data_IF_970240911663
#
_entry.id   IF_970240911663
#
_cell.length_a   1.000
_cell.length_b   1.000
_cell.length_c   1.000
_cell.angle_alpha   90.00
_cell.angle_beta   90.00
_cell.angle_gamma   90.00
#
_symmetry.space_group_name_H-M   'P 1'
#
loop_
_entity.id
_entity.type
_entity.pdbx_description
1 polymer ?
#
# COMPACT_ATOMS: atom_id res chain seq x y z
N UNK A 1 63.76 -28.35 10.49
CA UNK A 1 62.63 -29.14 9.85
C UNK A 1 61.41 -28.27 9.92
N UNK A 2 61.14 -27.19 8.67
CA UNK A 2 59.95 -26.54 8.68
C UNK A 2 58.88 -27.82 8.27
N UNK A 3 57.85 -27.13 8.47
CA UNK A 3 56.02 -27.95 7.48
C UNK A 3 55.55 -27.15 6.52
N UNK A 4 55.81 -27.75 5.62
CA UNK A 4 54.95 -26.84 4.42
C UNK A 4 53.90 -27.68 4.67
N UNK A 5 52.84 -26.65 5.34
CA UNK A 5 51.47 -27.09 5.00
C UNK A 5 50.91 -26.07 3.98
N UNK A 6 50.96 -26.47 3.08
CA UNK A 6 50.26 -26.05 2.01
C UNK A 6 48.78 -25.72 2.24
N UNK A 7 47.69 -24.70 2.19
CA UNK A 7 46.26 -24.30 2.25
C UNK A 7 45.49 -24.80 0.89
N UNK A 8 45.17 -25.90 0.63
CA UNK A 8 44.78 -25.89 -0.53
C UNK A 8 43.47 -25.33 -0.38
N UNK A 9 43.57 -24.24 -1.21
CA UNK A 9 42.21 -23.57 -1.61
C UNK A 9 41.21 -24.30 -2.22
N UNK A 10 40.31 -24.76 -1.16
CA UNK A 10 38.62 -25.50 -1.35
C UNK A 10 38.12 -24.46 -2.08
N UNK A 11 38.23 -24.38 -3.93
CA UNK A 11 37.11 -23.13 -4.61
C UNK A 11 35.45 -23.81 -4.26
N UNK A 12 35.05 -22.58 -3.86
CA UNK A 12 33.68 -23.47 -3.59
C UNK A 12 33.20 -23.88 -4.76
N UNK A 13 31.75 -25.21 -4.03
CA UNK A 13 31.19 -25.85 -5.36
C UNK A 13 30.59 -25.28 -6.00
N UNK A 14 30.79 -25.58 -7.33
CA UNK A 14 30.17 -24.58 -7.93
C UNK A 14 28.19 -24.72 -8.48
N UNK A 15 27.47 -23.94 -7.55
CA UNK A 15 25.90 -24.45 -7.25
C UNK A 15 25.16 -23.94 -8.26
N UNK A 16 25.53 -23.19 -8.88
CA UNK A 16 25.00 -22.37 -10.17
C UNK A 16 24.54 -24.12 -11.44
N UNK A 17 23.71 -24.57 -10.63
CA UNK A 17 22.97 -25.88 -11.62
C UNK A 17 22.38 -25.02 -12.71
N UNK A 18 23.03 -25.32 -14.03
CA UNK A 18 22.05 -24.08 -15.41
C UNK A 18 20.79 -24.87 -15.15
N UNK A 19 19.67 -24.01 -15.58
CA UNK A 19 18.31 -24.24 -15.84
C UNK A 19 17.93 -25.79 -16.02
N UNK A 20 18.20 -25.95 -17.38
CA UNK A 20 17.74 -27.36 -18.06
C UNK A 20 18.69 -28.27 -16.69
N UNK A 21 19.35 -28.78 -16.51
CA UNK A 21 20.04 -29.59 -15.24
C UNK A 21 19.46 -29.47 -14.01
N UNK A 22 18.93 -28.13 -13.44
CA UNK A 22 17.89 -27.99 -12.59
C UNK A 22 16.54 -28.75 -12.64
N UNK A 23 15.85 -28.14 -14.05
CA UNK A 23 14.61 -28.53 -14.37
C UNK A 23 14.51 -29.90 -14.11
N UNK A 24 15.47 -30.98 -15.00
CA UNK A 24 15.84 -32.39 -15.14
C UNK A 24 16.19 -32.93 -13.57
N UNK A 25 16.51 -32.58 -12.60
CA UNK A 25 16.68 -32.73 -11.81
C UNK A 25 15.55 -32.96 -10.24
N UNK A 26 15.06 -31.97 -10.27
CA UNK A 26 13.47 -31.52 -9.94
C UNK A 26 12.69 -32.43 -10.48
N UNK A 27 12.06 -31.85 -11.33
CA UNK A 27 10.76 -32.24 -12.52
C UNK A 27 10.89 -33.17 -13.11
N UNK A 28 11.86 -33.76 -13.31
CA UNK A 28 11.91 -35.23 -14.76
C UNK A 28 13.03 -35.83 -13.74
N UNK A 29 13.01 -36.05 -12.22
CA UNK A 29 14.02 -37.33 -11.93
C UNK A 29 13.21 -38.27 -11.07
N UNK A 30 12.09 -38.64 -11.62
CA UNK A 30 11.94 -40.15 -11.52
C UNK A 30 10.77 -39.93 -12.91
N UNK A 31 10.60 -41.12 -13.32
CA UNK A 31 9.44 -41.67 -14.14
C UNK A 31 8.18 -41.22 -13.70
N UNK A 32 7.71 -41.45 -12.30
CA UNK A 32 6.36 -40.52 -11.92
C UNK A 32 6.18 -39.17 -11.91
N UNK A 33 7.45 -38.69 -11.13
CA UNK A 33 7.60 -36.88 -11.17
C UNK A 33 7.55 -36.57 -12.93
N UNK A 34 8.39 -37.30 -13.76
CA UNK A 34 7.87 -36.99 -15.49
C UNK A 34 6.01 -37.10 -15.57
N UNK A 35 5.63 -37.94 -15.46
CA UNK A 35 4.13 -38.13 -15.33
C UNK A 35 3.60 -37.16 -14.82
N UNK A 36 2.87 -36.82 -14.02
CA UNK A 36 3.18 -36.07 -12.62
C UNK A 36 3.20 -34.70 -13.46
N UNK A 37 4.44 -34.31 -13.97
CA UNK A 37 4.76 -32.81 -14.59
C UNK A 37 3.97 -32.63 -16.17
N UNK A 38 4.09 -33.68 -16.88
CA UNK A 38 3.14 -33.93 -18.10
C UNK A 38 2.08 -33.50 -17.63
N UNK A 39 1.31 -34.31 -16.73
CA UNK A 39 -0.30 -33.99 -16.24
C UNK A 39 -0.23 -32.39 -15.87
N UNK A 40 0.55 -32.01 -14.92
CA UNK A 40 0.28 -30.55 -14.61
C UNK A 40 0.34 -29.58 -15.11
N UNK A 41 1.30 -29.79 -16.19
CA UNK A 41 1.46 -29.05 -17.54
C UNK A 41 -0.08 -28.96 -18.43
N UNK A 42 -0.83 -30.10 -18.82
CA UNK A 42 -1.56 -30.03 -19.63
C UNK A 42 -3.19 -29.71 -19.31
N UNK A 43 -2.88 -29.62 -17.38
CA UNK A 43 -3.78 -29.00 -16.57
C UNK A 43 -3.63 -27.41 -16.48
N UNK A 44 -2.78 -26.93 -16.29
CA UNK A 44 -2.07 -25.75 -16.65
C UNK A 44 -2.25 -25.15 -17.59
N UNK A 45 -2.32 -25.40 -19.02
CA UNK A 45 -2.49 -25.29 -20.20
C UNK A 45 -4.27 -25.15 -20.04
N UNK A 46 -5.04 -25.75 -19.89
CA UNK A 46 -6.07 -26.06 -19.66
C UNK A 46 -6.96 -25.03 -18.96
N UNK A 47 -6.06 -24.66 -18.18
CA UNK A 47 -6.75 -23.59 -16.95
C UNK A 47 -6.45 -22.40 -17.36
N UNK A 48 -5.05 -22.53 -17.74
CA UNK A 48 -4.35 -20.66 -18.19
C UNK A 48 -5.39 -20.06 -19.26
N UNK A 49 -5.62 -21.50 -20.77
CA UNK A 49 -6.48 -20.77 -21.77
C UNK A 49 -8.03 -20.93 -21.18
N UNK A 50 -8.83 -20.98 -20.30
CA UNK A 50 -10.22 -20.78 -19.75
C UNK A 50 -9.89 -19.32 -19.12
N UNK A 51 -8.83 -19.09 -18.16
CA UNK A 51 -8.43 -17.80 -17.42
C UNK A 51 -8.26 -16.96 -18.42
N UNK A 52 -7.57 -17.15 -19.86
CA UNK A 52 -7.17 -16.04 -21.06
C UNK A 52 -8.54 -15.77 -21.38
N UNK A 53 -9.40 -16.57 -22.02
CA UNK A 53 -10.34 -16.25 -22.70
C UNK A 53 -11.51 -15.87 -21.45
N UNK A 54 -11.34 -16.09 -20.26
CA UNK A 54 -12.28 -15.57 -19.75
C UNK A 54 -12.00 -13.75 -19.34
N UNK A 55 -10.86 -13.61 -19.22
CA UNK A 55 -9.83 -12.27 -19.44
C UNK A 55 -10.19 -11.12 -20.34
N UNK A 56 -10.01 -12.12 -21.31
CA UNK A 56 -10.25 -10.88 -23.01
C UNK A 56 -11.52 -11.29 -23.51
N UNK A 57 -12.69 -11.93 -23.28
CA UNK A 57 -13.40 -11.88 -24.01
C UNK A 57 -14.69 -12.11 -23.38
N UNK A 58 -14.95 -12.20 -21.96
CA UNK A 58 -15.58 -12.66 -21.19
C UNK A 58 -16.17 -11.10 -20.06
N UNK A 59 -15.12 -11.04 -19.30
CA UNK A 59 -14.78 -10.23 -18.11
C UNK A 59 -15.38 -8.91 -18.38
N UNK A 60 -16.46 -8.20 -17.50
CA UNK A 60 -16.47 -6.46 -18.16
C UNK A 60 -15.62 -5.62 -17.11
N UNK A 61 -14.58 -5.52 -17.56
CA UNK A 61 -13.64 -4.48 -17.34
C UNK A 61 -14.10 -3.28 -16.71
N UNK A 62 -15.36 -3.26 -17.16
CA UNK A 62 -16.09 -1.76 -17.01
C UNK A 62 -16.47 -1.60 -15.62
N UNK A 63 -16.66 -2.48 -14.86
CA UNK A 63 -17.50 -3.04 -13.38
C UNK A 63 -16.19 -2.41 -12.80
N UNK A 64 -15.08 -2.57 -12.86
CA UNK A 64 -14.05 -1.82 -11.98
C UNK A 64 -14.02 -0.37 -12.61
N UNK A 65 -13.70 0.37 -12.55
CA UNK A 65 -13.86 1.83 -12.63
C UNK A 65 -14.95 2.49 -12.70
N UNK A 66 -15.95 1.79 -13.13
CA UNK A 66 -17.25 2.29 -12.41
C UNK A 66 -17.98 2.41 -11.08
N UNK A 67 -17.42 1.25 -10.27
CA UNK A 67 -17.35 0.98 -8.88
C UNK A 67 -16.14 0.98 -7.88
N UNK A 68 -14.66 1.34 -8.84
CA UNK A 68 -13.71 1.70 -8.14
C UNK A 68 -13.72 2.59 -6.50
N UNK A 69 -14.80 3.31 -5.98
CA UNK A 69 -15.19 4.17 -4.71
C UNK A 69 -14.92 3.01 -3.72
N UNK A 70 -16.04 1.89 -4.61
CA UNK A 70 -16.47 0.76 -3.09
C UNK A 70 -15.13 -0.10 -3.32
N UNK A 71 -14.25 -0.41 -4.54
CA UNK A 71 -13.53 -1.16 -4.16
C UNK A 71 -12.37 -0.57 -3.25
N UNK A 72 -12.26 0.87 -3.42
CA UNK A 72 -10.88 1.17 -2.99
C UNK A 72 -11.04 1.91 -1.49
N UNK A 73 -12.89 2.42 -1.08
CA UNK A 73 -12.38 3.12 0.27
C UNK A 73 -13.70 2.58 0.77
N UNK A 74 -14.75 1.75 0.20
CA UNK A 74 -15.80 0.40 0.61
C UNK A 74 -17.15 1.50 0.16
N UNK A 75 -18.39 1.73 1.34
CA UNK A 75 -19.45 2.54 1.08
C UNK A 75 -19.51 3.55 2.06
N UNK A 76 -18.10 4.43 1.75
CA UNK A 76 -17.90 5.68 2.29
C UNK A 76 -18.53 6.48 1.77
N UNK A 77 -19.74 7.47 2.58
CA UNK A 77 -20.24 8.64 1.85
C UNK A 77 -19.53 10.12 1.46
N UNK A 78 -19.58 10.31 0.46
CA UNK A 78 -18.88 11.37 -0.72
C UNK A 78 -18.76 12.35 0.06
N UNK A 79 -20.03 12.78 0.84
CA UNK A 79 -20.10 13.99 1.79
C UNK A 79 -18.67 14.03 2.99
N UNK A 80 -18.42 12.82 3.84
CA UNK A 80 -17.65 12.62 4.70
C UNK A 80 -16.34 12.52 4.14
N UNK A 81 -16.16 12.46 2.76
CA UNK A 81 -14.36 11.93 2.38
C UNK A 81 -13.14 12.97 3.09
N UNK A 82 -13.67 14.25 2.98
CA UNK A 82 -13.03 15.47 3.69
C UNK A 82 -12.84 14.72 5.38
N UNK A 83 -12.84 14.23 5.89
CA UNK A 83 -12.86 12.96 7.24
C UNK A 83 -11.31 12.55 7.20
N UNK A 84 -10.99 11.44 6.06
CA UNK A 84 -10.25 10.97 5.47
C UNK A 84 -9.07 11.87 5.26
N UNK A 85 -9.57 12.95 4.88
CA UNK A 85 -8.22 13.83 4.33
C UNK A 85 -7.13 14.15 6.21
N UNK A 86 -8.11 14.76 6.64
CA UNK A 86 -7.84 15.30 8.00
C UNK A 86 -6.81 13.88 9.22
N UNK A 87 -7.04 12.93 8.42
CA UNK A 87 -6.79 11.63 9.34
C UNK A 87 -5.14 11.92 8.32
N UNK A 88 -4.92 11.82 6.65
CA UNK A 88 -3.72 11.35 6.31
C UNK A 88 -2.73 13.10 6.51
N UNK A 89 -3.81 14.03 6.26
CA UNK A 89 -3.07 15.50 6.96
C UNK A 89 -2.10 15.46 8.43
N UNK A 90 -2.90 14.39 9.48
CA UNK A 90 -2.14 13.92 10.65
C UNK A 90 -1.04 13.27 10.79
N UNK A 91 -1.32 12.34 9.55
CA UNK A 91 0.08 11.15 9.75
C UNK A 91 1.16 11.77 8.74
N UNK A 92 0.65 12.54 7.61
CA UNK A 92 1.59 13.67 7.57
C UNK A 92 2.48 14.44 7.84
N UNK A 93 1.97 15.27 9.41
CA UNK A 93 2.21 15.95 9.86
C UNK A 93 3.15 15.11 10.88
N UNK A 94 2.79 14.21 11.40
CA UNK A 94 3.84 13.29 12.24
C UNK A 94 5.07 12.61 11.38
N UNK A 95 4.84 12.52 10.41
CA UNK A 95 5.96 11.55 9.38
C UNK A 95 7.22 13.21 9.30
N UNK A 96 6.80 14.26 8.61
CA UNK A 96 7.54 15.41 8.72
C UNK A 96 8.08 15.15 9.85
N UNK A 97 7.48 15.85 10.78
CA UNK A 97 8.40 16.36 12.26
C UNK A 97 9.17 14.68 12.80
N UNK A 98 8.71 13.55 12.63
CA UNK A 98 9.66 12.51 12.62
C UNK A 98 10.97 12.54 11.89
N UNK A 99 11.04 12.52 10.69
CA UNK A 99 11.87 12.81 9.75
C UNK A 99 12.78 13.87 9.65
N UNK A 100 12.07 14.57 10.34
CA UNK A 100 12.98 16.64 11.04
C UNK A 100 13.87 15.68 12.04
N UNK A 101 13.52 14.92 12.95
CA UNK A 101 13.98 15.03 14.30
C UNK A 101 14.49 13.89 14.53
N UNK A 102 14.41 12.68 13.63
CA UNK A 102 15.37 11.11 13.25
C UNK A 102 16.26 11.26 12.73
N UNK A 103 16.01 11.87 11.33
CA UNK A 103 16.42 11.81 9.96
C UNK A 103 16.34 10.14 9.68
N UNK A 104 17.80 9.83 8.74
CA UNK A 104 17.88 8.46 8.76
C UNK A 104 16.96 7.47 7.81
N UNK A 105 16.52 6.61 8.88
CA UNK A 105 15.57 5.87 7.67
C UNK A 105 14.23 6.43 7.46
N UNK A 106 13.97 7.13 8.69
CA UNK A 106 12.61 7.72 8.61
C UNK A 106 12.79 8.84 7.68
N UNK A 107 13.56 9.53 7.44
CA UNK A 107 13.47 10.85 6.29
C UNK A 107 13.64 10.00 5.19
N UNK A 108 14.47 8.64 4.78
CA UNK A 108 14.59 7.72 3.47
C UNK A 108 12.92 7.73 2.97
N UNK A 109 12.33 7.38 4.22
CA UNK A 109 10.79 6.71 4.19
C UNK A 109 9.90 8.36 3.28
N UNK A 110 10.34 9.46 4.34
CA UNK A 110 9.74 10.24 3.97
C UNK A 110 9.55 10.87 2.48
N UNK A 111 11.40 10.66 2.20
CA UNK A 111 11.60 11.75 0.82
C UNK A 111 11.05 9.83 0.03
N UNK A 112 11.42 8.43 0.03
CA UNK A 112 10.07 7.98 -0.80
C UNK A 112 8.68 8.69 -1.14
N UNK A 113 7.94 8.49 -0.19
CA UNK A 113 6.79 9.19 -0.29
C UNK A 113 6.48 10.48 -0.45
N UNK A 114 7.26 11.72 -0.52
CA UNK A 114 7.22 12.93 -1.20
C UNK A 114 7.61 12.50 -2.85
N UNK A 115 8.33 11.58 -3.23
CA UNK A 115 9.07 11.33 -4.80
C UNK A 115 7.70 10.68 -5.94
N UNK A 116 7.14 9.95 -5.05
CA UNK A 116 6.28 9.50 -5.30
C UNK A 116 4.79 10.35 -5.32
N UNK A 117 4.91 11.28 -4.74
CA UNK A 117 3.93 11.90 -4.40
C UNK A 117 4.09 13.12 -5.96
N UNK A 118 5.37 13.39 -5.56
CA UNK A 118 5.80 14.39 -7.13
C UNK A 118 5.86 13.16 -8.53
N UNK A 119 6.12 12.51 -8.56
CA UNK A 119 5.82 11.40 -9.93
C UNK A 119 3.94 11.40 -10.12
N UNK A 120 3.53 11.14 -9.35
CA UNK A 120 1.67 11.27 -8.99
C UNK A 120 1.73 12.82 -9.90
N UNK A 121 2.36 13.61 -9.45
CA UNK A 121 2.00 15.13 -9.70
C UNK A 121 2.67 15.71 -11.28
N UNK A 122 3.28 14.63 -11.92
CA UNK A 122 3.76 14.84 -13.46
C UNK A 122 2.77 14.09 -14.28
N UNK A 123 1.95 12.93 -13.64
CA UNK A 123 1.00 12.09 -14.53
C UNK A 123 0.07 13.22 -15.02
N UNK A 124 -0.40 13.77 -16.14
CA UNK A 124 -1.22 14.62 -17.01
C UNK A 124 -2.58 13.66 -16.30
N UNK A 125 -3.47 13.63 -15.40
CA UNK A 125 -4.74 13.44 -14.31
C UNK A 125 -5.42 14.57 -15.09
N UNK A 126 -6.05 15.26 -15.79
CA UNK A 126 -6.54 16.20 -16.24
C UNK A 126 -7.67 16.09 -17.48
N UNK A 127 -8.90 16.33 -16.58
CA UNK A 127 -10.03 15.74 -17.67
C UNK A 127 -10.33 16.32 -19.23
N UNK A 128 -10.43 15.50 -19.83
CA UNK A 128 -10.51 15.63 -21.58
C UNK A 128 -12.12 16.81 -21.37
N UNK A 129 -12.29 18.13 -21.71
CA UNK A 129 -13.01 18.89 -21.43
C UNK A 129 -14.35 18.32 -22.81
N UNK A 130 -15.75 18.14 -22.43
CA UNK A 130 -16.86 17.82 -23.59
C UNK A 130 -16.68 18.79 -24.62
N UNK A 131 -16.63 17.88 -25.61
CA UNK A 131 -16.76 18.94 -26.96
C UNK A 131 -17.86 18.00 -27.75
N UNK A 132 -18.66 18.77 -28.13
CA UNK A 132 -20.03 18.31 -28.74
C UNK A 132 -19.68 17.43 -30.08
N UNK A 133 -20.40 16.48 -29.87
CA UNK A 133 -20.75 15.22 -31.01
C UNK A 133 -18.98 14.74 -31.84
N UNK A 134 -18.47 13.50 -30.87
CA UNK A 134 -17.77 12.20 -31.20
C UNK A 134 -18.77 11.22 -30.82
N UNK A 135 -18.80 9.82 -31.16
CA UNK A 135 -19.52 8.64 -30.34
C UNK A 135 -18.46 8.04 -29.76
N UNK A 136 -18.72 7.42 -28.94
CA UNK A 136 -18.46 5.95 -28.66
C UNK A 136 -16.86 5.85 -27.95
N UNK A 137 -15.65 6.54 -27.92
CA UNK A 137 -14.91 6.80 -27.63
C UNK A 137 -14.67 7.44 -25.52
N UNK A 138 -14.36 6.42 -25.26
CA UNK A 138 -13.95 6.97 -23.61
C UNK A 138 -14.73 7.84 -23.04
N UNK A 139 -15.75 7.70 -23.21
CA UNK A 139 -17.20 8.27 -22.24
C UNK A 139 -16.78 7.74 -20.99
N UNK A 140 -15.77 8.00 -20.02
CA UNK A 140 -14.89 7.48 -18.67
C UNK A 140 -15.82 8.12 -17.78
N UNK A 141 -17.30 7.42 -17.16
CA UNK A 141 -18.02 7.96 -16.20
C UNK A 141 -17.58 8.25 -15.19
N UNK A 142 -17.44 9.68 -14.70
CA UNK A 142 -17.21 10.19 -13.64
C UNK A 142 -16.73 9.61 -12.34
N UNK A 143 -16.17 8.41 -12.24
CA UNK A 143 -16.01 7.98 -10.48
C UNK A 143 -14.10 7.30 -11.07
N UNK A 144 -13.36 7.89 -11.25
CA UNK A 144 -11.89 7.22 -11.25
C UNK A 144 -10.90 8.17 -10.62
N UNK A 145 -10.61 9.49 -10.39
CA UNK A 145 -9.88 10.53 -9.26
C UNK A 145 -10.61 11.91 -9.30
N UNK A 146 -11.52 11.94 -9.50
CA UNK A 146 -12.71 13.49 -9.26
C UNK A 146 -12.40 13.88 -7.91
N UNK A 147 -12.43 12.41 -6.64
CA UNK A 147 -11.70 12.32 -5.67
C UNK A 147 -10.06 12.74 -6.06
N UNK A 148 -9.43 11.28 -6.14
CA UNK A 148 -8.35 11.04 -5.50
C UNK A 148 -8.06 11.64 -4.06
N UNK A 149 -8.12 12.85 -3.91
CA UNK A 149 -8.38 14.11 -2.93
C UNK A 149 -8.64 15.72 -3.67
N UNK A 150 -9.58 15.71 -4.56
CA UNK A 150 -9.63 16.96 -4.89
C UNK A 150 -8.42 17.66 -5.25
N UNK A 151 -8.10 17.21 -6.83
CA UNK A 151 -7.04 18.45 -7.74
C UNK A 151 -5.86 18.48 -6.88
N UNK A 152 -4.86 18.60 -8.20
CA UNK A 152 -2.98 18.73 -8.01
C UNK A 152 -3.06 19.48 -6.40
N UNK A 153 -3.37 19.92 -6.42
CA UNK A 153 -3.64 21.48 -4.82
C UNK A 153 -3.41 20.77 -3.80
N UNK A 154 -4.41 19.17 -3.36
CA UNK A 154 -4.34 18.48 -2.16
C UNK A 154 -2.67 17.88 -2.40
N UNK A 155 -2.21 17.36 -3.22
CA UNK A 155 -0.55 16.44 -3.28
C UNK A 155 0.17 17.78 -2.89
N UNK A 156 0.07 19.23 -4.24
CA UNK A 156 0.90 20.05 -3.53
C UNK A 156 0.53 20.72 -1.97
N UNK A 157 -0.35 20.79 -1.09
CA UNK A 157 -0.94 20.73 0.01
C UNK A 157 -0.07 19.52 0.64
N UNK A 158 -0.25 18.29 0.38
CA UNK A 158 0.79 17.10 1.26
C UNK A 158 1.94 17.36 1.61
N UNK A 159 2.48 17.84 0.44
CA UNK A 159 4.09 17.48 0.32
C UNK A 159 4.37 18.88 0.66
N UNK A 160 3.79 19.99 0.78
CA UNK A 160 4.58 20.94 1.18
C UNK A 160 3.58 21.09 2.99
N UNK A 161 2.87 20.43 3.49
CA UNK A 161 2.84 20.35 4.85
C UNK A 161 4.09 19.33 5.15
N UNK A 162 3.98 17.90 4.20
CA UNK A 162 5.35 17.33 4.91
C UNK A 162 6.63 18.00 5.00
N UNK A 163 7.04 18.57 3.85
CA UNK A 163 8.12 19.71 3.74
C UNK A 163 8.48 21.05 5.37
N UNK A 164 7.30 21.67 5.53
CA UNK A 164 6.86 22.39 6.59
C UNK A 164 7.33 21.48 7.46
N UNK A 165 6.49 20.35 8.07
CA UNK A 165 6.53 19.92 9.48
C UNK A 165 7.89 19.45 9.42
N UNK A 166 8.83 18.52 8.29
CA UNK A 166 10.18 18.31 8.69
C UNK A 166 10.94 19.57 8.74
N UNK A 167 10.59 20.75 8.28
CA UNK A 167 11.39 22.11 8.84
C UNK A 167 11.28 22.76 10.33
N UNK A 168 9.81 22.12 11.00
CA UNK A 168 9.24 23.00 12.06
C UNK A 168 9.81 21.40 12.97
N UNK A 169 10.18 20.79 12.67
CA UNK A 169 10.92 19.61 13.57
C UNK A 169 12.31 19.09 13.56
N UNK A 170 12.97 19.93 12.11
CA UNK A 170 14.54 20.05 12.44
C UNK A 170 14.81 20.53 13.08
N UNK A 171 16.04 19.70 14.11
CA UNK A 171 17.58 20.12 14.87
C UNK A 171 16.86 20.32 16.42
N UNK A 172 15.20 20.59 16.48
CA UNK A 172 14.34 20.46 18.05
C UNK A 172 14.06 18.88 18.20
N UNK A 173 15.31 18.67 19.41
CA UNK A 173 14.63 17.70 20.24
C UNK A 173 13.68 17.56 21.12
N UNK A 174 13.40 18.70 21.57
CA UNK A 174 12.55 18.90 22.65
C UNK A 174 10.73 18.37 21.91
N UNK A 175 10.42 18.06 20.76
CA UNK A 175 9.20 17.77 20.09
C UNK A 175 9.31 16.25 20.11
N UNK A 176 10.45 15.60 20.59
CA UNK A 176 10.81 14.10 20.35
C UNK A 176 9.16 13.58 21.62
N UNK A 177 9.43 13.85 22.71
CA UNK A 177 8.02 12.90 23.23
C UNK A 177 6.53 13.60 22.46
N UNK A 178 6.55 14.59 22.00
CA UNK A 178 5.22 15.27 21.77
C UNK A 178 4.97 14.45 20.57
N UNK A 179 5.65 14.27 19.73
CA UNK A 179 5.73 13.25 18.43
C UNK A 179 5.38 12.22 18.64
N UNK A 180 6.46 11.42 19.58
CA UNK A 180 5.81 9.65 20.49
C UNK A 180 4.69 9.60 20.78
N UNK A 181 4.25 10.56 21.54
CA UNK A 181 2.43 10.71 21.69
C UNK A 181 1.62 10.85 20.90
N UNK A 182 2.00 12.03 20.05
CA UNK A 182 1.13 12.11 18.56
C UNK A 182 1.09 10.80 17.62
N UNK A 183 1.96 10.19 17.71
CA UNK A 183 2.05 8.52 17.20
C UNK A 183 1.10 7.94 17.78
N UNK A 184 1.22 7.79 19.26
CA UNK A 184 0.39 6.50 20.33
C UNK A 184 -0.92 7.48 20.28
N UNK A 185 -1.25 8.54 19.79
CA UNK A 185 -2.77 9.45 20.04
C UNK A 185 -3.25 9.44 18.55
N UNK A 186 -2.39 8.78 17.28
CA UNK A 186 -2.71 9.04 16.24
C UNK A 186 -4.22 8.03 15.53
N UNK A 187 -4.17 7.02 16.48
CA UNK A 187 -5.52 5.89 16.65
C UNK A 187 -6.47 6.57 17.36
N UNK A 188 -6.16 6.88 18.37
CA UNK A 188 -7.99 7.31 18.79
C UNK A 188 -8.30 8.13 18.15
N UNK A 189 -7.05 9.24 17.90
CA UNK A 189 -7.47 10.33 16.85
C UNK A 189 -8.05 10.22 15.43
N UNK A 190 -7.52 9.32 14.76
CA UNK A 190 -8.27 8.69 13.70
C UNK A 190 -9.74 7.89 13.50
N UNK A 191 -9.99 6.75 14.44
CA UNK A 191 -11.23 6.52 14.99
C UNK A 191 -12.34 7.35 15.38
N UNK A 192 -11.97 8.96 16.15
CA UNK A 192 -13.14 10.19 16.47
C UNK A 192 -13.31 10.47 14.91
N UNK A 193 -12.06 10.99 14.15
CA UNK A 193 -12.13 11.54 12.75
C UNK A 193 -12.66 10.99 11.54
N UNK A 194 -13.08 9.40 11.62
CA UNK A 194 -13.60 8.58 10.71
C UNK A 194 -14.81 8.45 10.98
N UNK A 195 -15.67 8.34 12.56
CA UNK A 195 -16.77 7.85 13.19
C UNK A 195 -17.75 9.72 12.97
N UNK A 196 -16.86 10.33 13.37
CA UNK A 196 -17.73 11.48 13.03
C UNK A 196 -18.67 12.15 14.56
N UNK A 197 -18.68 13.09 14.78
CA UNK A 197 -19.71 14.13 15.18
C UNK A 197 -21.29 14.40 14.77
N UNK A 198 -21.74 13.25 14.03
CA UNK A 198 -23.25 13.91 14.12
C UNK A 198 -24.23 12.90 13.48
N UNK A 199 -25.20 12.38 13.77
CA UNK A 199 -25.97 11.32 13.48
C UNK A 199 -25.69 10.26 12.78
N UNK A 200 -26.10 8.96 14.13
CA UNK A 200 -26.34 7.89 13.87
C UNK A 200 -27.86 7.61 13.21
N UNK A 201 -27.80 7.78 11.93
CA UNK A 201 -29.34 7.19 11.05
C UNK A 201 -29.49 5.51 11.67
N UNK A 202 -31.09 5.55 11.99
CA UNK A 202 -30.71 4.67 12.99
C UNK A 202 -30.26 3.13 12.62
N UNK A 203 -30.64 2.62 11.69
CA UNK A 203 -30.38 2.13 9.97
C UNK A 203 -29.21 1.69 10.35
N UNK A 204 -27.83 2.62 10.87
CA UNK A 204 -26.69 1.92 10.84
C UNK A 204 -26.68 1.36 12.41
N UNK A 205 -27.34 1.62 13.53
CA UNK A 205 -27.53 1.18 14.31
C UNK A 205 -27.41 -0.31 14.11
N UNK A 206 -28.68 -1.02 13.70
CA UNK A 206 -28.93 -2.15 13.51
C UNK A 206 -27.80 -3.32 13.19
N UNK A 207 -27.22 -2.76 11.76
CA UNK A 207 -25.66 -3.13 11.52
C UNK A 207 -24.25 -3.42 12.74
N UNK A 208 -24.71 -1.86 13.46
CA UNK A 208 -23.18 -2.62 14.23
C UNK A 208 -22.98 -3.30 15.55
N UNK A 209 -25.15 -3.95 15.84
CA UNK A 209 -24.86 -4.32 16.96
C UNK A 209 -24.68 -6.35 16.60
N UNK A 210 -24.53 -6.63 15.26
CA UNK A 210 -23.41 -7.43 14.44
C UNK A 210 -22.30 -7.97 14.73
N UNK A 211 -21.58 -6.73 14.74
CA UNK A 211 -20.02 -7.12 15.31
C UNK A 211 -19.35 -6.95 16.30
N UNK A 212 -18.95 -7.70 17.22
CA UNK A 212 -18.13 -7.33 18.57
C UNK A 212 -16.71 -6.66 18.06
N UNK A 213 -16.78 -5.21 18.29
CA UNK A 213 -16.28 -4.19 18.55
C UNK A 213 -15.12 -4.23 19.27
N UNK A 214 -14.80 -5.05 20.59
CA UNK A 214 -13.74 -5.59 21.57
C UNK A 214 -12.89 -6.19 20.51
N UNK A 215 -12.96 -7.17 19.01
CA UNK A 215 -12.39 -7.52 18.64
C UNK A 215 -11.34 -6.46 18.14
N UNK A 216 -11.84 -5.00 17.07
CA UNK A 216 -11.18 -4.42 16.80
C UNK A 216 -10.30 -3.82 17.66
N UNK A 217 -10.67 -3.50 18.39
CA UNK A 217 -9.97 -2.61 19.65
C UNK A 217 -8.30 -3.39 20.03
N UNK A 218 -8.85 -4.67 19.87
CA UNK A 218 -7.51 -5.51 20.27
C UNK A 218 -6.68 -5.95 19.01
N UNK A 219 -7.01 -5.95 18.14
CA UNK A 219 -6.07 -6.08 17.05
C UNK A 219 -5.37 -4.50 16.70
N UNK A 220 -6.04 -3.52 16.68
CA UNK A 220 -5.33 -1.95 16.97
C UNK A 220 -3.92 -1.64 17.64
N UNK A 221 -4.42 -2.61 19.32
CA UNK A 221 -3.59 -1.61 20.04
C UNK A 221 -2.76 -3.30 19.64
N UNK A 222 -2.43 -4.15 19.46
CA UNK A 222 -1.44 -4.94 19.05
C UNK A 222 -1.15 -4.71 17.89
N UNK A 223 -1.07 -4.35 16.97
CA UNK A 223 -0.38 -3.41 15.94
C UNK A 223 0.42 -2.63 15.91
N UNK A 224 -0.13 -1.39 17.65
CA UNK A 224 0.10 -0.34 17.46
C UNK A 224 1.47 -0.80 18.65
N UNK A 225 1.49 -1.74 19.01
CA UNK A 225 2.56 -2.50 20.04
C UNK A 225 3.84 -3.07 19.75
N UNK A 226 3.58 -3.53 18.28
CA UNK A 226 4.33 -4.15 17.36
C UNK A 226 5.28 -3.36 17.08
N UNK A 227 4.59 -1.66 16.13
CA UNK A 227 5.34 -0.77 15.89
C UNK A 227 5.94 -0.07 16.85
N UNK A 228 5.46 -0.03 17.54
CA UNK A 228 6.35 0.41 18.62
C UNK A 228 7.89 -0.08 19.04
N UNK A 229 7.39 -1.04 19.32
CA UNK A 229 8.74 -2.27 19.52
C UNK A 229 9.62 -2.42 18.34
N UNK A 230 9.22 -2.31 17.15
CA UNK A 230 10.03 -2.66 15.96
C UNK A 230 10.96 -0.87 15.85
N UNK A 231 10.18 0.00 16.31
CA UNK A 231 10.81 1.40 16.04
C UNK A 231 12.33 1.30 17.58
N UNK A 232 11.36 0.47 18.57
CA UNK A 232 12.45 0.97 19.63
C UNK A 232 13.71 -0.51 19.33
N UNK A 233 13.58 -1.17 18.54
CA UNK A 233 14.85 -2.03 17.71
C UNK A 233 15.55 -1.23 16.48
N UNK A 234 15.20 -0.42 16.86
CA UNK A 234 16.33 0.48 15.55
C UNK A 234 16.82 1.66 15.62
N UNK A 235 16.85 1.61 17.56
CA UNK A 235 18.36 2.76 17.72
C UNK A 235 18.95 2.33 18.78
#
# INVERSE_FOLDING_TARGET
MENNTSIQEVKPPDTSKGLVRWLRDNLFSTWYNTLLTCLALVFLFFFFRWVFIWVFTQADWRVIPANLQILMIGPFPIEQVGRIGIVFCTLLTLLGLSAGIWKGRVLQIAIAIAAVGLLLLLIPLDVVQEGEDTSATLKFNLNIFYLIFFKRTWLLGGLGLLAATYLLGRDKPEFKRTVIIGWVLSFPWTMIVLRGYGQITDLQMLMIESYPIEQIWRIGIILCTISVLLGLSAA
#
